data_IF_490475333472
#
_entry.id   IF_490475333472
#
_cell.length_a   1.000
_cell.length_b   1.000
_cell.length_c   1.000
_cell.angle_alpha   90.00
_cell.angle_beta   90.00
_cell.angle_gamma   90.00
#
_symmetry.space_group_name_H-M   'P 1'
#
loop_
_entity.id
_entity.type
_entity.pdbx_description
1 polymer ?
#
# COMPACT_ATOMS: atom_id res chain seq x y z
N UNK A 1 -21.04 15.28 -42.37
CA UNK A 1 -20.80 15.78 -40.69
C UNK A 1 -20.28 17.19 -40.60
N UNK A 2 -20.83 17.78 -39.83
CA UNK A 2 -20.64 19.31 -39.67
C UNK A 2 -18.96 19.41 -38.90
N UNK A 3 -18.16 21.08 -39.17
CA UNK A 3 -16.83 20.90 -38.98
C UNK A 3 -16.95 20.79 -37.33
N UNK A 4 -17.55 21.22 -36.65
CA UNK A 4 -18.02 21.04 -35.06
C UNK A 4 -18.08 19.94 -35.11
N UNK A 5 -18.72 19.15 -35.41
CA UNK A 5 -19.21 17.43 -34.98
C UNK A 5 -17.62 16.94 -34.68
N UNK A 6 -17.02 17.10 -35.95
CA UNK A 6 -15.83 16.28 -36.02
C UNK A 6 -14.58 17.18 -35.23
N UNK A 7 -14.58 18.33 -34.80
CA UNK A 7 -13.98 19.08 -33.70
C UNK A 7 -13.95 18.48 -32.69
N UNK A 8 -15.54 18.73 -32.45
CA UNK A 8 -15.96 17.76 -30.58
C UNK A 8 -15.69 16.19 -30.75
N UNK A 9 -15.50 15.25 -31.75
CA UNK A 9 -14.84 14.28 -31.79
C UNK A 9 -13.47 14.34 -31.68
N UNK A 10 -12.45 15.15 -32.08
CA UNK A 10 -11.40 15.09 -32.29
C UNK A 10 -10.87 15.25 -30.90
N UNK A 11 -11.33 16.10 -30.19
CA UNK A 11 -10.87 16.79 -28.48
C UNK A 11 -11.54 15.32 -27.63
N UNK A 12 -12.71 14.84 -28.29
CA UNK A 12 -13.08 13.86 -27.26
C UNK A 12 -11.76 12.25 -27.51
N UNK A 13 -11.67 12.38 -28.32
CA UNK A 13 -10.57 11.16 -28.67
C UNK A 13 -9.60 11.42 -27.94
N UNK A 14 -9.03 13.13 -28.27
CA UNK A 14 -7.75 12.83 -27.02
C UNK A 14 -7.59 13.17 -25.95
N UNK A 15 -8.84 13.14 -25.82
CA UNK A 15 -9.21 13.08 -23.81
C UNK A 15 -9.19 11.95 -23.20
N UNK A 16 -9.60 10.86 -24.05
CA UNK A 16 -9.80 9.52 -23.81
C UNK A 16 -8.89 8.84 -23.99
N UNK A 17 -7.57 9.39 -25.15
CA UNK A 17 -6.22 8.90 -25.14
C UNK A 17 -5.50 9.22 -23.88
N UNK A 18 -5.31 10.61 -23.63
CA UNK A 18 -4.94 11.02 -22.32
C UNK A 18 -5.30 10.26 -21.28
N UNK A 19 -6.03 10.42 -20.76
CA UNK A 19 -6.66 9.40 -19.90
C UNK A 19 -6.31 8.03 -19.86
N UNK A 20 -6.60 7.49 -21.13
CA UNK A 20 -5.82 6.10 -20.79
C UNK A 20 -4.24 6.24 -20.94
N UNK A 21 -3.53 6.50 -21.27
CA UNK A 21 -2.24 7.03 -21.15
C UNK A 21 -1.38 7.38 -19.86
N UNK A 22 -2.00 8.22 -19.59
CA UNK A 22 -1.83 8.96 -18.17
C UNK A 22 -0.83 8.01 -17.18
N UNK A 23 -1.32 7.03 -16.99
CA UNK A 23 -0.84 5.85 -15.56
C UNK A 23 0.66 5.59 -16.23
N UNK A 24 0.51 5.08 -17.56
CA UNK A 24 1.61 4.90 -18.69
C UNK A 24 2.66 5.51 -18.11
N UNK A 25 2.20 7.04 -18.31
CA UNK A 25 3.47 7.77 -18.49
C UNK A 25 4.06 8.63 -17.50
N UNK A 26 2.92 8.45 -16.06
CA UNK A 26 3.89 9.01 -15.15
C UNK A 26 4.47 7.58 -14.18
N UNK A 27 4.44 6.41 -14.77
CA UNK A 27 5.11 5.49 -14.05
C UNK A 27 6.28 5.75 -14.72
N UNK A 28 6.50 6.27 -15.98
CA UNK A 28 7.76 6.41 -16.99
C UNK A 28 8.72 7.52 -16.29
N UNK A 29 7.72 8.36 -15.94
CA UNK A 29 8.06 9.70 -15.21
C UNK A 29 8.57 9.34 -13.93
N UNK A 30 8.74 8.12 -13.16
CA UNK A 30 9.39 7.87 -12.44
C UNK A 30 8.11 7.77 -10.84
N UNK A 31 6.47 7.84 -11.21
CA UNK A 31 5.40 7.66 -9.94
C UNK A 31 6.22 6.41 -9.30
N UNK A 32 6.56 5.79 -9.87
CA UNK A 32 7.06 4.32 -9.35
C UNK A 32 8.49 3.56 -9.90
N UNK A 33 9.59 4.60 -8.98
CA UNK A 33 10.66 3.89 -9.38
C UNK A 33 10.85 2.77 -9.49
N UNK A 34 11.64 1.59 -10.40
CA UNK A 34 11.73 -0.14 -10.57
C UNK A 34 13.17 0.19 -9.75
N UNK A 35 13.42 -0.54 -8.88
CA UNK A 35 14.57 -0.78 -8.37
C UNK A 35 15.30 -1.98 -9.28
N UNK A 36 16.77 -1.50 -9.90
CA UNK A 36 17.87 -2.16 -10.82
C UNK A 36 18.87 -2.40 -9.98
N UNK A 37 18.61 -2.74 -8.69
CA UNK A 37 19.86 -3.19 -7.96
C UNK A 37 20.84 -4.46 -7.63
N UNK A 38 20.81 -4.79 -6.68
CA UNK A 38 21.06 -6.01 -6.60
C UNK A 38 19.93 -6.92 -5.50
N UNK A 39 19.45 -7.69 -5.84
CA UNK A 39 19.11 -8.27 -5.09
C UNK A 39 19.48 -9.44 -3.84
N UNK A 40 19.19 -9.36 -2.63
CA UNK A 40 20.00 -10.13 -1.47
C UNK A 40 19.17 -11.47 -1.24
N UNK A 41 20.18 -12.55 -1.02
CA UNK A 41 19.29 -13.75 -0.75
C UNK A 41 19.23 -13.74 0.73
N UNK A 42 18.01 -13.68 1.52
CA UNK A 42 17.26 -13.28 2.66
C UNK A 42 16.46 -14.30 3.07
N UNK A 43 17.04 -15.88 2.45
CA UNK A 43 16.52 -17.20 3.20
C UNK A 43 17.11 -17.61 4.68
N UNK A 44 15.37 -17.76 5.65
CA UNK A 44 15.95 -18.52 6.62
C UNK A 44 16.04 -16.72 7.55
N UNK A 45 15.97 -15.76 7.06
CA UNK A 45 15.17 -14.65 8.17
C UNK A 45 14.10 -14.18 7.67
N UNK A 46 13.36 -13.43 8.68
CA UNK A 46 11.85 -13.34 9.16
C UNK A 46 12.27 -11.84 9.17
N UNK A 47 10.69 -10.96 8.69
CA UNK A 47 10.44 -9.42 8.79
C UNK A 47 9.43 -9.67 9.41
N UNK A 48 9.44 -8.91 10.56
CA UNK A 48 7.55 -8.24 10.33
C UNK A 48 7.29 -6.54 10.05
N UNK A 49 6.29 -6.58 9.35
CA UNK A 49 5.44 -5.49 9.08
C UNK A 49 4.73 -5.15 9.98
N UNK A 50 4.29 -3.69 10.25
CA UNK A 50 3.77 -3.36 11.45
C UNK A 50 2.97 -1.98 10.65
N UNK A 51 1.92 -1.96 10.57
CA UNK A 51 0.80 -1.01 10.26
C UNK A 51 0.09 -0.22 11.21
N UNK A 52 -1.11 0.57 10.63
CA UNK A 52 -1.97 1.08 11.55
C UNK A 52 -3.50 0.05 11.83
N UNK A 53 -4.12 0.28 13.19
CA UNK A 53 -5.36 -0.20 12.85
C UNK A 53 -6.17 0.89 13.04
N UNK A 54 -5.78 2.20 12.61
CA UNK A 54 -6.76 3.62 12.65
C UNK A 54 -7.53 3.58 10.57
N UNK A 55 -8.53 3.53 10.64
CA UNK A 55 -9.43 3.55 9.57
C UNK A 55 -9.80 4.92 9.24
N UNK A 56 -9.66 5.77 9.75
CA UNK A 56 -10.83 6.77 9.52
C UNK A 56 -9.93 8.47 9.49
N UNK A 57 -10.05 9.03 8.40
CA UNK A 57 -9.40 10.45 8.95
C UNK A 57 -10.25 11.58 9.17
N UNK A 58 -10.45 11.96 10.49
CA UNK A 58 -10.95 12.79 11.45
C UNK A 58 -10.11 13.89 11.53
N UNK A 59 -10.85 14.87 11.90
CA UNK A 59 -10.41 16.21 13.08
C UNK A 59 -10.06 15.91 13.77
N UNK A 60 -9.17 16.51 14.70
CA UNK A 60 -9.02 16.51 16.12
C UNK A 60 -10.30 16.45 17.02
N UNK A 61 -10.77 15.51 18.25
CA UNK A 61 -12.15 15.44 18.40
C UNK A 61 -13.53 15.12 17.69
N UNK A 62 -13.31 14.44 16.46
CA UNK A 62 -14.30 13.91 16.31
C UNK A 62 -13.94 12.50 15.80
N UNK A 63 -15.14 12.07 15.62
CA UNK A 63 -15.07 10.32 15.12
C UNK A 63 -15.36 9.95 13.93
N UNK A 64 -15.77 10.72 12.96
CA UNK A 64 -16.04 10.74 11.66
C UNK A 64 -14.84 11.44 10.80
N UNK A 65 -15.03 10.52 9.43
CA UNK A 65 -14.25 11.34 8.51
C UNK A 65 -14.36 10.59 7.04
N UNK A 66 -13.49 10.44 6.18
CA UNK A 66 -13.19 9.80 4.89
C UNK A 66 -12.27 8.53 5.77
N UNK A 67 -12.71 7.38 5.05
CA UNK A 67 -12.11 6.04 5.15
C UNK A 67 -10.29 6.30 4.58
N UNK A 68 -9.40 5.79 5.58
CA UNK A 68 -8.29 5.52 5.15
C UNK A 68 -7.62 4.39 6.22
N UNK A 69 -6.50 4.23 6.05
CA UNK A 69 -5.36 3.51 6.71
C UNK A 69 -4.01 3.59 6.74
N UNK A 70 -3.37 2.65 6.34
CA UNK A 70 -2.00 2.09 5.71
C UNK A 70 -2.74 2.68 4.10
N UNK A 71 -1.40 3.30 3.71
CA UNK A 71 -0.91 3.46 1.66
C UNK A 71 -1.22 2.12 1.43
N UNK A 72 -1.11 1.32 0.65
CA UNK A 72 -1.49 -0.13 -0.09
C UNK A 72 0.08 0.34 -0.47
N UNK A 73 1.28 0.82 -1.66
CA UNK A 73 2.04 0.52 -1.66
C UNK A 73 3.17 0.43 -0.58
N UNK A 74 2.59 1.03 0.70
CA UNK A 74 3.54 1.26 1.54
C UNK A 74 3.62 0.20 2.31
N UNK A 75 2.63 -1.13 2.07
CA UNK A 75 2.60 -2.15 2.89
C UNK A 75 2.90 -3.64 1.51
N UNK A 76 2.58 -3.33 0.49
CA UNK A 76 2.69 -4.32 -0.23
C UNK A 76 4.09 -4.36 -0.96
N UNK A 77 4.70 -2.98 -0.97
CA UNK A 77 6.12 -3.18 -1.62
C UNK A 77 6.96 -3.93 -0.66
N UNK A 78 7.23 -3.62 0.72
CA UNK A 78 8.26 -4.49 1.43
C UNK A 78 7.60 -5.61 1.34
N UNK A 79 6.27 -6.00 1.96
CA UNK A 79 6.11 -7.41 1.88
C UNK A 79 6.91 -8.07 0.69
N UNK A 80 6.32 -7.62 -0.30
CA UNK A 80 6.98 -8.70 -1.81
C UNK A 80 8.15 -8.49 -1.57
N UNK A 81 8.83 -7.44 -1.58
CA UNK A 81 10.43 -6.83 -1.48
C UNK A 81 11.41 -8.31 -0.62
N UNK A 82 10.23 -8.48 0.56
CA UNK A 82 11.00 -9.45 1.92
C UNK A 82 10.35 -10.86 1.34
N UNK A 83 9.56 -10.83 0.65
CA UNK A 83 9.21 -12.51 0.20
C UNK A 83 9.86 -13.44 -0.91
N UNK A 84 10.12 -11.95 -1.35
CA UNK A 84 11.07 -12.68 -3.09
C UNK A 84 12.20 -12.46 -2.83
N UNK A 85 12.57 -11.54 -1.66
CA UNK A 85 14.23 -11.91 -1.06
C UNK A 85 14.47 -13.31 -0.77
N UNK A 86 13.53 -13.87 -0.39
CA UNK A 86 13.39 -15.84 0.43
C UNK A 86 13.21 -15.39 2.09
N UNK A 87 12.40 -13.99 2.51
CA UNK A 87 11.74 -13.70 3.96
C UNK A 87 10.52 -14.56 4.42
N UNK A 88 10.47 -15.08 5.64
CA UNK A 88 9.14 -15.35 5.98
C UNK A 88 9.11 -13.68 6.70
N UNK A 89 7.63 -13.45 6.30
CA UNK A 89 7.33 -12.26 6.90
C UNK A 89 5.67 -12.70 7.24
N UNK A 90 5.83 -12.01 8.38
CA UNK A 90 4.68 -11.72 9.13
C UNK A 90 3.81 -10.10 9.53
N UNK A 91 3.00 -10.18 9.38
CA UNK A 91 1.97 -8.55 9.29
C UNK A 91 1.50 -8.31 10.66
N UNK A 92 1.76 -7.10 11.18
CA UNK A 92 1.20 -7.16 12.55
C UNK A 92 0.64 -5.50 11.92
N UNK A 93 -0.60 -5.26 13.20
CA UNK A 93 -0.87 -3.73 12.98
C UNK A 93 -1.32 -3.37 14.96
N UNK A 94 -1.37 -2.10 15.07
CA UNK A 94 -1.42 -2.04 16.91
C UNK A 94 -2.48 -2.61 17.55
N UNK A 95 -3.60 -2.70 17.23
CA UNK A 95 -4.42 -3.53 17.59
C UNK A 95 -4.73 -5.04 16.93
N UNK A 96 -3.73 -5.25 16.13
CA UNK A 96 -4.31 -6.80 15.34
C UNK A 96 -5.87 -6.79 14.64
N UNK A 97 -6.11 -7.62 13.86
CA UNK A 97 -6.91 -8.19 13.50
C UNK A 97 -7.21 -7.44 11.73
N UNK A 98 -8.22 -7.28 11.23
CA UNK A 98 -7.88 -6.70 9.91
C UNK A 98 -7.37 -5.18 10.03
N UNK A 99 -5.91 -5.24 9.26
CA UNK A 99 -5.68 -3.90 8.38
C UNK A 99 -6.59 -2.92 7.88
N UNK A 100 -6.58 -1.85 7.80
CA UNK A 100 -7.04 -1.03 7.20
C UNK A 100 -6.52 -0.50 6.14
N UNK A 101 -7.11 -0.30 5.23
CA UNK A 101 -5.95 0.15 3.80
C UNK A 101 -6.36 1.25 3.22
N UNK A 102 -5.81 2.39 2.96
CA UNK A 102 -6.78 3.57 2.42
C UNK A 102 -7.11 3.06 1.17
N UNK A 103 -8.67 3.12 0.42
CA UNK A 103 -9.58 3.25 -0.60
C UNK A 103 -8.30 3.90 -2.18
N UNK A 104 -7.67 4.73 -1.44
CA UNK A 104 -6.74 5.52 -2.88
C UNK A 104 -5.75 4.62 -3.35
N UNK A 105 -5.35 3.91 -2.20
CA UNK A 105 -4.07 3.27 -2.67
C UNK A 105 -4.70 2.29 -3.72
N UNK A 106 -5.88 1.88 -4.06
CA UNK A 106 -6.48 1.29 -5.37
C UNK A 106 -6.32 2.56 -6.72
N UNK A 107 -6.31 3.63 -6.76
CA UNK A 107 -6.93 4.20 -7.79
C UNK A 107 -5.99 4.16 -9.16
N UNK A 108 -6.66 3.89 -9.86
CA UNK A 108 -6.09 3.82 -11.36
C UNK A 108 -4.74 4.73 -11.58
N UNK A 109 -4.74 5.26 -11.19
CA UNK A 109 -3.39 6.41 -11.09
C UNK A 109 -2.52 5.71 -10.15
N UNK A 110 -2.66 5.64 -9.14
CA UNK A 110 -1.75 5.07 -8.00
C UNK A 110 -1.42 3.90 -8.22
N UNK A 111 -1.92 2.97 -8.46
CA UNK A 111 -2.01 1.91 -8.08
C UNK A 111 -0.51 0.71 -8.61
N UNK A 112 0.15 0.30 -7.64
CA UNK A 112 1.34 -0.21 -8.16
C UNK A 112 0.93 -1.88 -8.87
N UNK A 113 2.17 -2.21 -9.90
CA UNK A 113 2.16 -3.60 -9.73
C UNK A 113 1.75 -4.75 -8.43
N UNK A 114 2.79 -4.56 -7.16
CA UNK A 114 2.88 -5.24 -6.01
C UNK A 114 1.50 -5.27 -5.70
N UNK A 115 0.63 -3.70 -5.37
CA UNK A 115 -1.08 -3.62 -5.19
C UNK A 115 -1.66 -4.80 -5.79
N UNK A 116 -1.29 -4.78 -7.66
CA UNK A 116 -2.51 -5.55 -8.33
C UNK A 116 -1.85 -6.72 -8.12
N UNK A 117 -0.65 -7.12 -7.52
CA UNK A 117 -0.13 -8.75 -7.03
C UNK A 117 -1.16 -8.98 -5.58
N UNK A 118 -1.01 -7.70 -4.76
CA UNK A 118 -1.79 -8.43 -3.02
C UNK A 118 -3.34 -8.57 -3.48
N UNK A 119 -4.01 -7.54 -4.56
CA UNK A 119 -5.20 -8.11 -5.12
C UNK A 119 -6.10 -9.53 -5.14
N UNK A 120 -4.20 -10.05 -5.83
CA UNK A 120 -5.15 -11.73 -6.42
C UNK A 120 -4.28 -12.80 -5.47
N UNK A 121 -3.19 -12.19 -4.34
CA UNK A 121 -2.97 -12.57 -3.28
C UNK A 121 -3.73 -13.46 -2.11
N UNK A 122 -4.53 -14.72 -2.01
CA UNK A 122 -5.24 -14.59 -1.22
C UNK A 122 -4.30 -15.03 0.41
N UNK A 123 -3.14 -15.36 0.31
CA UNK A 123 -2.59 -15.30 1.43
C UNK A 123 -1.99 -14.52 2.05
N UNK A 124 -1.56 -13.48 0.85
CA UNK A 124 -1.11 -11.74 1.78
C UNK A 124 -2.30 -10.96 2.66
N UNK A 125 -3.50 -11.58 1.58
CA UNK A 125 -4.74 -11.00 1.91
C UNK A 125 -5.33 -11.08 3.33
N UNK A 126 -5.48 -13.07 3.39
CA UNK A 126 -5.34 -13.39 4.96
C UNK A 126 -4.38 -13.18 5.88
N UNK A 127 -3.15 -12.62 5.90
CA UNK A 127 -2.54 -12.09 6.49
C UNK A 127 -2.88 -10.54 7.40
N UNK A 128 -3.38 -9.50 6.40
CA UNK A 128 -3.69 -8.55 6.12
C UNK A 128 -5.09 -8.47 6.81
N UNK A 129 -6.26 -9.45 7.04
CA UNK A 129 -7.42 -9.72 7.67
C UNK A 129 -7.30 -9.99 8.80
N UNK A 130 -6.37 -10.73 9.23
CA UNK A 130 -6.20 -11.64 10.45
C UNK A 130 -4.49 -11.14 11.02
N UNK A 131 -4.05 -9.70 10.96
CA UNK A 131 -2.72 -9.43 11.67
C UNK A 131 -2.53 -9.66 12.89
N UNK A 132 -1.22 -9.41 13.34
CA UNK A 132 -0.90 -9.89 14.56
C UNK A 132 -1.21 -8.19 15.64
N UNK A 133 -1.69 -8.46 16.73
CA UNK A 133 -1.66 -7.46 17.65
C UNK A 133 -0.10 -6.79 18.19
N UNK A 134 0.48 -5.75 18.50
CA UNK A 134 1.40 -5.31 18.35
C UNK A 134 2.22 -6.06 19.78
N UNK A 135 0.78 -6.32 20.77
CA UNK A 135 1.17 -6.75 21.95
C UNK A 135 1.95 -7.77 22.14
N UNK A 136 1.42 -8.50 21.76
CA UNK A 136 1.55 -10.18 21.44
C UNK A 136 2.90 -10.82 20.25
N UNK A 137 3.30 -9.39 19.17
CA UNK A 137 4.45 -9.63 18.69
C UNK A 137 5.80 -10.05 19.62
N UNK A 138 6.81 -10.85 19.18
CA UNK A 138 7.71 -11.03 19.85
C UNK A 138 8.80 -10.83 18.79
N UNK A 139 9.11 -9.36 18.95
CA UNK A 139 10.81 -8.62 18.09
C UNK A 139 11.77 -9.16 17.97
N UNK A 140 12.06 -10.03 19.06
CA UNK A 140 13.10 -11.02 18.93
C UNK A 140 13.21 -11.85 17.98
N UNK A 141 11.97 -12.44 17.39
CA UNK A 141 11.96 -13.19 16.66
C UNK A 141 12.44 -12.91 15.11
N UNK A 142 12.40 -11.50 14.85
CA UNK A 142 12.28 -10.49 13.74
C UNK A 142 13.98 -10.32 13.30
N UNK A 143 14.43 -10.45 11.89
CA UNK A 143 15.96 -9.60 11.78
C UNK A 143 15.71 -8.12 11.27
N UNK A 144 14.57 -7.92 11.03
CA UNK A 144 14.26 -6.85 10.06
C UNK A 144 12.32 -6.31 11.03
N UNK A 145 12.38 -5.43 11.21
CA UNK A 145 11.30 -4.81 11.56
C UNK A 145 10.89 -2.89 10.68
N UNK A 146 10.12 -3.21 9.75
CA UNK A 146 9.64 -2.07 8.98
C UNK A 146 8.31 -1.58 9.70
N UNK A 147 8.20 -0.23 9.37
CA UNK A 147 7.17 0.86 9.80
C UNK A 147 6.21 1.02 8.63
N UNK A 148 5.57 0.48 7.82
CA UNK A 148 4.05 1.06 7.04
C UNK A 148 3.32 1.92 7.28
N UNK A 149 4.04 3.27 6.64
CA UNK A 149 2.79 4.51 6.73
C UNK A 149 1.52 4.69 5.95
N UNK A 150 1.38 5.66 5.66
CA UNK A 150 -0.04 5.93 5.35
C UNK A 150 -0.65 7.25 6.69
N UNK A 151 -1.97 7.73 6.07
CA UNK A 151 -2.79 8.90 6.66
C UNK A 151 -3.02 7.95 8.79
N UNK A 152 -3.40 6.60 8.34
CA UNK A 152 -3.77 5.83 9.40
C UNK A 152 -2.38 5.66 10.59
N UNK A 153 -1.32 5.73 10.14
CA UNK A 153 -0.12 5.75 10.77
C UNK A 153 0.09 6.66 11.77
N UNK A 154 -0.20 8.04 11.07
CA UNK A 154 0.06 9.51 11.92
C UNK A 154 -1.19 9.34 13.38
N UNK A 155 -1.98 8.86 13.41
CA UNK A 155 -2.95 8.78 14.53
C UNK A 155 -2.43 7.40 15.60
N UNK A 156 -2.46 6.63 15.26
CA UNK A 156 -2.01 5.54 16.25
C UNK A 156 -0.69 5.06 15.79
N UNK A 157 0.69 4.90 15.06
CA UNK A 157 1.58 4.49 14.92
C UNK A 157 3.15 5.48 15.93
N UNK A 158 2.86 6.35 16.08
CA UNK A 158 3.70 7.23 16.59
C UNK A 158 3.28 7.43 18.16
N UNK A 159 2.21 7.39 18.42
CA UNK A 159 1.51 7.42 19.72
C UNK A 159 1.89 5.93 20.65
N UNK A 160 1.68 4.81 19.89
CA UNK A 160 2.56 3.47 20.86
C UNK A 160 3.53 3.70 21.76
N UNK A 161 3.06 3.33 22.72
CA UNK A 161 4.43 2.95 23.49
C UNK A 161 5.04 1.76 23.45
N UNK A 162 4.68 0.66 22.51
CA UNK A 162 5.11 -0.66 22.58
C UNK A 162 5.81 -0.62 21.07
N UNK A 163 6.33 0.15 20.31
CA UNK A 163 6.89 0.52 19.22
C UNK A 163 7.88 1.81 19.80
#
# INVERSE_FOLDING_TARGET
>A
MTIIKKAIIAIMSLVIIAFITLPTILHKAGLHPEYNGQTANLTDKRALIITTSHAVLNAPGENTGKATGVFGSELTHPYYTFTDGGMKVDVASINGGEIPIDPESFNRVVITPEDKRYLKDSVFQAKVKNSIPISKADFTQYDIVFLSGGWGAAYDLGQSELL
#
